data_IF_602015277446
#
_entry.id   IF_602015277446
#
_cell.length_a   1.000
_cell.length_b   1.000
_cell.length_c   1.000
_cell.angle_alpha   90.00
_cell.angle_beta   90.00
_cell.angle_gamma   90.00
#
_symmetry.space_group_name_H-M   'P 1'
#
loop_
_entity.id
_entity.type
_entity.pdbx_description
1 polymer ?
#
# COMPACT_ATOMS: atom_id res chain seq x y z
N UNK A 1 6.89 -21.73 35.55
CA UNK A 1 6.12 -20.64 35.61
C UNK A 1 6.77 -19.84 34.59
N UNK A 2 7.36 -19.49 33.93
CA UNK A 2 8.33 -18.83 32.68
C UNK A 2 7.55 -19.26 31.51
N UNK A 3 7.44 -20.59 31.21
CA UNK A 3 6.67 -20.52 29.92
C UNK A 3 5.28 -20.32 29.68
N UNK A 4 4.65 -20.15 30.63
CA UNK A 4 2.88 -19.23 30.68
C UNK A 4 2.87 -17.92 30.30
N UNK A 5 4.28 -16.71 30.91
CA UNK A 5 4.10 -15.94 30.61
C UNK A 5 4.62 -15.35 29.16
N UNK A 6 5.41 -16.56 28.73
CA UNK A 6 5.89 -16.47 27.26
C UNK A 6 5.04 -16.74 26.38
N UNK A 7 3.61 -17.57 26.45
CA UNK A 7 2.95 -17.85 25.69
C UNK A 7 1.87 -16.14 25.69
N UNK A 8 1.51 -16.08 26.55
CA UNK A 8 0.16 -14.86 26.80
C UNK A 8 1.09 -13.91 26.35
N UNK A 9 2.60 -13.38 26.39
CA UNK A 9 2.72 -12.41 25.45
C UNK A 9 2.87 -12.68 24.03
N UNK A 10 3.30 -14.07 23.64
CA UNK A 10 2.71 -14.37 21.67
C UNK A 10 1.30 -14.03 21.07
N UNK A 11 0.78 -14.58 22.28
CA UNK A 11 -0.78 -14.32 22.16
C UNK A 11 -1.20 -12.85 21.96
N UNK A 12 -1.07 -11.99 23.03
CA UNK A 12 -0.97 -10.67 22.76
C UNK A 12 -0.44 -10.20 21.28
N UNK A 13 0.96 -10.31 21.32
CA UNK A 13 1.53 -9.92 19.76
C UNK A 13 0.92 -10.61 18.60
N UNK A 14 -0.17 -11.74 18.60
CA UNK A 14 -0.26 -12.28 17.07
C UNK A 14 -2.14 -11.08 17.39
N UNK A 15 -2.65 -11.13 18.49
CA UNK A 15 -3.68 -10.72 19.07
C UNK A 15 -3.36 -9.26 17.87
N UNK A 16 -2.73 -8.18 18.34
CA UNK A 16 -2.33 -6.73 18.25
C UNK A 16 -1.98 -6.98 16.74
N UNK A 17 -0.88 -7.71 15.89
CA UNK A 17 -0.91 -8.28 14.29
C UNK A 17 -2.34 -8.08 13.85
N UNK A 18 -3.33 -8.76 14.42
CA UNK A 18 -4.18 -9.30 13.43
C UNK A 18 -5.04 -7.94 13.46
N UNK A 19 -5.43 -7.31 14.61
CA UNK A 19 -5.85 -6.22 14.32
C UNK A 19 -5.34 -4.90 13.53
N UNK A 20 -4.21 -4.96 13.69
CA UNK A 20 -3.46 -4.12 12.48
C UNK A 20 -3.61 -4.56 11.28
N UNK A 21 -3.73 -5.58 11.04
CA UNK A 21 -4.16 -6.15 9.56
C UNK A 21 -4.90 -6.09 9.13
N UNK A 22 -6.36 -6.62 9.69
CA UNK A 22 -7.93 -6.33 9.40
C UNK A 22 -8.01 -5.02 9.29
N UNK A 23 -7.32 -3.55 10.16
CA UNK A 23 -7.89 -2.04 10.07
C UNK A 23 -6.84 -2.36 8.48
N UNK A 24 -5.71 -2.47 8.51
CA UNK A 24 -5.36 -2.33 7.21
C UNK A 24 -5.97 -2.71 6.13
N UNK A 25 -6.08 -3.69 5.89
CA UNK A 25 -6.91 -4.27 4.85
C UNK A 25 -8.52 -3.66 4.78
N UNK A 26 -9.36 -3.24 5.68
CA UNK A 26 -10.57 -2.24 5.68
C UNK A 26 -10.16 -0.90 4.93
N UNK A 27 -9.36 -0.40 5.29
CA UNK A 27 -8.77 0.62 4.96
C UNK A 27 -9.04 0.55 3.08
N UNK A 28 -7.98 -0.44 3.07
CA UNK A 28 -7.57 -0.76 1.26
C UNK A 28 -9.02 -1.09 0.81
N UNK A 29 -9.98 -1.76 1.43
CA UNK A 29 -11.23 -1.51 0.32
C UNK A 29 -12.14 -0.97 0.80
N UNK A 30 -12.29 0.51 1.61
CA UNK A 30 -12.88 1.58 1.59
C UNK A 30 -12.29 2.32 0.49
N UNK A 31 -10.82 2.34 0.39
CA UNK A 31 -9.80 3.23 -0.60
C UNK A 31 -9.72 2.85 -1.99
N UNK A 32 -10.21 1.32 -2.54
CA UNK A 32 -9.73 0.99 -3.44
C UNK A 32 -11.49 0.99 -4.42
N UNK A 33 -12.52 0.46 -3.47
CA UNK A 33 -13.84 0.11 -3.93
C UNK A 33 -14.43 1.18 -4.42
N UNK A 34 -14.27 1.70 -5.28
CA UNK A 34 -14.97 2.68 -6.48
C UNK A 34 -13.89 2.76 -7.93
N UNK A 35 -14.87 3.10 -8.72
CA UNK A 35 -14.54 3.47 -10.08
C UNK A 35 -13.42 4.13 -10.57
N UNK A 36 -12.18 3.53 -11.03
CA UNK A 36 -11.28 4.54 -11.35
C UNK A 36 -11.47 4.69 -12.83
N UNK A 37 -12.42 5.65 -13.44
CA UNK A 37 -12.79 5.76 -14.16
C UNK A 37 -11.69 7.03 -15.92
N UNK A 38 -10.90 7.46 -14.51
CA UNK A 38 -9.88 8.41 -15.43
C UNK A 38 -8.52 8.47 -14.79
N UNK A 39 -8.58 7.11 -14.49
CA UNK A 39 -7.00 6.73 -14.05
C UNK A 39 -6.00 5.95 -14.79
N UNK A 40 -4.73 6.07 -15.08
CA UNK A 40 -3.97 5.96 -16.09
C UNK A 40 -3.65 4.47 -16.00
N UNK A 41 -4.19 4.16 -17.30
CA UNK A 41 -3.91 2.72 -17.59
C UNK A 41 -2.96 2.14 -17.95
N UNK A 42 -1.58 1.00 -16.84
CA UNK A 42 -0.71 0.17 -17.01
C UNK A 42 -1.02 -0.60 -18.21
N UNK A 43 -0.24 -0.85 -19.20
CA UNK A 43 0.43 -2.12 -20.02
C UNK A 43 1.12 -3.11 -19.22
N UNK A 44 0.65 -4.35 -19.07
CA UNK A 44 0.99 -5.59 -18.76
C UNK A 44 2.41 -6.20 -19.07
N UNK A 45 2.00 -5.82 -20.72
CA UNK A 45 3.37 -5.85 -21.61
C UNK A 45 4.28 -5.59 -21.27
N UNK A 46 4.60 -4.58 -21.62
CA UNK A 46 5.31 -3.59 -21.66
C UNK A 46 5.53 -2.43 -20.30
N UNK A 47 5.21 -2.98 -19.00
CA UNK A 47 4.87 -2.00 -17.52
C UNK A 47 5.19 -0.79 -17.87
N UNK A 48 4.32 0.03 -18.75
CA UNK A 48 4.33 1.34 -19.46
C UNK A 48 3.29 1.91 -18.89
N UNK A 49 3.03 3.40 -18.65
CA UNK A 49 1.51 3.66 -18.47
C UNK A 49 1.42 5.02 -19.28
N UNK A 50 0.42 5.52 -20.24
CA UNK A 50 -0.28 6.08 -21.51
C UNK A 50 -0.38 7.63 -20.24
N UNK A 51 0.74 8.53 -20.75
CA UNK A 51 0.63 9.95 -20.04
C UNK A 51 0.33 11.25 -21.68
N UNK A 52 0.15 11.93 -20.95
CA UNK A 52 -0.59 12.88 -22.15
C UNK A 52 0.76 13.38 -23.74
N UNK A 53 1.87 13.62 -22.64
CA UNK A 53 3.03 13.19 -23.00
C UNK A 53 3.49 12.19 -23.60
N UNK A 54 3.91 11.27 -23.33
CA UNK A 54 4.70 9.96 -23.68
C UNK A 54 3.97 8.68 -23.15
N UNK A 55 4.05 7.44 -23.66
CA UNK A 55 4.02 6.14 -22.63
C UNK A 55 5.24 5.99 -21.51
N UNK A 56 5.04 6.20 -20.64
CA UNK A 56 6.04 6.09 -19.49
C UNK A 56 6.35 4.86 -18.64
N UNK A 57 7.53 4.46 -18.16
CA UNK A 57 7.91 3.55 -17.56
C UNK A 57 7.19 3.44 -16.26
N UNK A 58 6.59 2.43 -15.70
CA UNK A 58 5.73 2.05 -14.37
C UNK A 58 6.42 2.46 -13.21
N UNK A 59 7.12 1.94 -12.98
CA UNK A 59 8.37 1.43 -12.65
C UNK A 59 8.97 2.93 -11.81
N UNK A 60 9.29 4.07 -12.85
CA UNK A 60 10.00 5.57 -12.51
C UNK A 60 9.11 6.18 -12.06
N UNK A 61 7.57 6.15 -12.42
CA UNK A 61 6.34 6.65 -12.42
C UNK A 61 5.72 6.53 -10.84
N UNK A 62 6.03 5.15 -10.48
CA UNK A 62 5.60 5.26 -9.12
C UNK A 62 6.61 5.96 -8.18
N UNK A 63 7.91 5.69 -8.30
CA UNK A 63 9.44 5.95 -7.61
C UNK A 63 9.17 7.24 -7.21
N UNK A 64 8.77 8.09 -8.63
CA UNK A 64 8.47 9.72 -8.38
C UNK A 64 7.61 10.06 -7.93
N UNK A 65 6.30 9.32 -7.97
CA UNK A 65 5.48 9.68 -7.06
C UNK A 65 5.37 9.59 -5.46
N UNK A 66 6.29 8.52 -5.30
CA UNK A 66 6.37 8.19 -3.75
C UNK A 66 7.07 9.02 -3.26
N UNK A 67 8.24 9.48 -4.15
CA UNK A 67 9.19 10.45 -3.34
C UNK A 67 8.55 11.88 -3.30
N UNK A 68 7.78 12.38 -4.44
CA UNK A 68 6.87 13.41 -3.89
C UNK A 68 5.89 13.43 -2.71
N UNK A 69 5.22 12.33 -2.47
CA UNK A 69 5.03 12.23 -1.39
C UNK A 69 5.76 12.28 0.02
N UNK A 70 6.88 12.18 0.34
CA UNK A 70 7.53 12.36 1.21
C UNK A 70 8.44 13.52 1.35
N UNK A 71 8.22 14.19 0.17
CA UNK A 71 8.47 16.23 0.01
C UNK A 71 7.27 17.12 1.10
N UNK A 72 5.75 16.50 0.98
CA UNK A 72 4.93 16.88 1.54
C UNK A 72 4.40 16.31 2.69
N UNK A 73 5.30 15.83 3.36
CA UNK A 73 5.36 15.34 4.97
C UNK A 73 6.19 16.57 5.51
N UNK A 74 6.99 16.97 5.04
CA UNK A 74 8.49 17.36 5.84
C UNK A 74 8.27 18.97 5.18
N UNK A 75 7.33 19.66 5.12
CA UNK A 75 6.89 21.00 4.78
C UNK A 75 5.34 21.01 5.82
#
# INVERSE_FOLDING_TARGET
AQSRGSWRLVQEGLWHSNARFTASMSRIMEEYSHPFKDDILVSTDTLTCDTPDRPKQWERECQRRMLKTEENIEA
#
